data_IF_863349430598
#
_entry.id   IF_863349430598
#
_cell.length_a   1.000
_cell.length_b   1.000
_cell.length_c   1.000
_cell.angle_alpha   90.00
_cell.angle_beta   90.00
_cell.angle_gamma   90.00
#
_symmetry.space_group_name_H-M   'P 1'
#
loop_
_entity.id
_entity.type
_entity.pdbx_description
1 polymer ?
#
# COMPACT_ATOMS: atom_id res chain seq x y z
N UNK A 1 -30.27 -14.93 37.29
CA UNK A 1 -29.10 -14.26 37.35
C UNK A 1 -27.97 -14.58 36.32
N UNK A 2 -26.95 -13.99 35.64
CA UNK A 2 -25.96 -14.22 35.05
C UNK A 2 -26.74 -14.15 33.31
N UNK A 3 -26.76 -12.71 32.99
CA UNK A 3 -26.83 -12.46 31.48
C UNK A 3 -25.22 -12.42 30.95
N UNK A 4 -24.76 -13.26 30.16
CA UNK A 4 -23.42 -13.32 29.57
C UNK A 4 -23.88 -12.16 28.47
N UNK A 5 -22.59 -11.45 28.51
CA UNK A 5 -21.79 -10.53 27.68
C UNK A 5 -22.13 -10.75 26.46
N UNK A 6 -22.60 -9.23 25.77
CA UNK A 6 -22.64 -8.21 24.75
C UNK A 6 -21.69 -9.17 23.97
N UNK A 7 -21.96 -9.89 22.40
CA UNK A 7 -21.16 -10.14 21.37
C UNK A 7 -20.79 -8.74 20.72
N UNK A 8 -19.36 -8.72 20.97
CA UNK A 8 -18.71 -7.35 20.73
C UNK A 8 -18.39 -7.84 18.62
N UNK A 9 -18.95 -7.33 18.20
CA UNK A 9 -19.28 -7.56 16.43
C UNK A 9 -17.56 -7.30 16.13
N UNK A 10 -16.67 -8.10 16.23
CA UNK A 10 -15.97 -8.04 15.78
C UNK A 10 -15.82 -7.22 14.55
N UNK A 11 -14.62 -6.17 14.67
CA UNK A 11 -14.61 -4.97 13.68
C UNK A 11 -14.40 -5.45 11.91
N UNK A 12 -15.69 -5.60 11.34
CA UNK A 12 -14.88 -6.33 9.73
C UNK A 12 -14.11 -5.01 9.37
N UNK A 13 -12.97 -5.44 8.58
CA UNK A 13 -12.41 -4.86 7.27
C UNK A 13 -13.08 -5.13 6.33
N UNK A 14 -14.34 -3.92 5.96
CA UNK A 14 -15.19 -4.15 4.86
C UNK A 14 -14.34 -3.34 3.08
N UNK A 15 -13.12 -4.09 3.51
CA UNK A 15 -12.01 -3.15 2.23
C UNK A 15 -11.21 -4.34 1.73
N UNK A 16 -11.10 -4.15 0.60
CA UNK A 16 -10.05 -5.11 -0.15
C UNK A 16 -8.74 -5.35 0.28
N UNK A 17 -7.95 -6.39 0.33
CA UNK A 17 -6.62 -6.62 0.76
C UNK A 17 -5.83 -5.90 -0.17
N UNK A 18 -5.56 -5.31 -1.36
CA UNK A 18 -4.92 -4.20 -1.98
C UNK A 18 -4.65 -2.97 -1.03
N UNK A 19 -5.95 -2.57 -0.08
CA UNK A 19 -5.74 -1.41 0.92
C UNK A 19 -4.90 -1.92 1.74
N UNK A 20 -4.63 -3.38 2.30
CA UNK A 20 -3.84 -3.77 3.59
C UNK A 20 -2.49 -3.76 3.10
N UNK A 21 -2.55 -4.07 1.71
CA UNK A 21 -1.14 -4.73 0.82
C UNK A 21 -0.57 -3.04 0.91
N UNK A 22 -1.05 -1.76 0.41
CA UNK A 22 -1.15 -0.58 0.54
C UNK A 22 -0.48 0.29 1.91
N UNK A 23 -1.44 -0.43 2.60
CA UNK A 23 -0.51 0.35 4.04
C UNK A 23 0.16 -0.17 4.62
N UNK A 24 0.38 -1.34 4.17
CA UNK A 24 1.62 -2.30 4.56
C UNK A 24 2.29 -1.92 4.05
N UNK A 25 2.86 -1.41 2.70
CA UNK A 25 4.17 -1.28 1.59
C UNK A 25 4.51 0.60 2.27
N UNK A 26 3.20 0.85 2.45
CA UNK A 26 3.86 2.87 2.48
C UNK A 26 3.68 2.87 3.74
N UNK A 27 3.90 1.81 4.96
CA UNK A 27 3.80 2.04 6.49
C UNK A 27 3.23 3.01 7.40
N UNK A 28 2.10 3.00 6.38
CA UNK A 28 0.73 3.56 6.74
C UNK A 28 0.04 3.89 8.04
N UNK A 29 0.32 2.87 8.83
CA UNK A 29 0.32 2.27 10.29
C UNK A 29 0.92 2.46 11.64
N UNK A 30 0.37 2.84 13.02
CA UNK A 30 1.13 2.71 14.06
C UNK A 30 2.65 1.43 14.11
N UNK A 31 3.65 2.34 13.74
CA UNK A 31 4.84 1.29 13.63
C UNK A 31 5.72 1.44 15.14
N UNK A 32 4.95 2.40 16.03
CA UNK A 32 6.10 2.23 17.41
C UNK A 32 5.64 0.58 17.86
N UNK A 33 6.69 0.40 18.72
CA UNK A 33 6.89 -1.05 19.63
C UNK A 33 6.27 -2.27 18.57
N UNK A 34 6.24 -2.51 17.17
CA UNK A 34 5.62 -2.76 16.64
C UNK A 34 6.15 -4.33 16.75
N UNK A 35 5.43 -5.62 17.33
CA UNK A 35 5.42 -6.66 17.42
C UNK A 35 4.97 -8.19 16.34
N UNK A 36 5.33 -9.33 16.71
CA UNK A 36 4.41 -10.11 16.01
C UNK A 36 3.13 -10.96 17.03
N UNK A 37 2.28 -11.51 16.41
CA UNK A 37 1.16 -11.92 17.32
C UNK A 37 2.03 -12.56 18.45
N UNK A 38 3.18 -13.47 19.09
CA UNK A 38 4.06 -14.23 19.60
C UNK A 38 4.83 -13.19 21.17
N UNK A 39 4.90 -12.09 20.42
CA UNK A 39 5.43 -10.84 21.69
C UNK A 39 6.96 -10.66 20.87
N UNK A 40 7.17 -11.08 19.76
CA UNK A 40 8.66 -10.85 19.29
C UNK A 40 8.84 -9.81 18.63
N UNK A 41 9.53 -8.49 18.76
CA UNK A 41 10.12 -7.31 18.34
C UNK A 41 10.52 -7.63 17.03
N UNK A 42 9.04 -6.69 15.87
CA UNK A 42 9.32 -6.52 14.44
C UNK A 42 9.73 -5.33 14.19
N UNK A 43 11.10 -5.28 13.55
CA UNK A 43 11.38 -4.15 12.42
C UNK A 43 11.25 -4.08 11.31
N UNK A 44 10.54 -3.30 10.39
CA UNK A 44 10.40 -3.81 9.34
C UNK A 44 11.92 -2.39 8.46
N UNK A 45 12.84 -3.32 7.76
CA UNK A 45 14.18 -2.43 7.03
C UNK A 45 13.64 -2.17 5.51
N UNK A 46 12.86 -3.37 4.90
CA UNK A 46 12.01 -3.15 3.99
C UNK A 46 10.58 -3.98 4.25
N UNK A 47 9.78 -2.98 3.70
CA UNK A 47 8.55 -3.40 3.73
C UNK A 47 7.85 -4.95 1.97
N UNK A 48 8.82 -4.83 1.57
CA UNK A 48 8.64 -5.26 0.08
C UNK A 48 7.92 -4.40 -0.92
N UNK A 49 7.59 -5.06 -2.07
CA UNK A 49 6.98 -4.34 -3.73
C UNK A 49 5.97 -5.09 -3.24
N UNK A 50 4.61 -4.44 -3.68
CA UNK A 50 3.61 -5.43 -4.00
C UNK A 50 4.03 -5.87 -5.61
N UNK A 51 3.43 -7.31 -5.83
CA UNK A 51 3.30 -7.50 -7.01
C UNK A 51 2.07 -7.98 -7.62
N UNK A 52 2.40 -8.02 -8.62
CA UNK A 52 0.98 -8.70 -9.26
C UNK A 52 0.61 -9.91 -10.29
N UNK A 53 1.62 -10.55 -9.98
CA UNK A 53 1.87 -12.17 -10.35
C UNK A 53 1.47 -12.93 -9.20
N UNK A 54 1.42 -14.50 -9.51
CA UNK A 54 1.04 -15.58 -8.97
C UNK A 54 2.12 -15.61 -8.24
N UNK A 55 1.70 -16.19 -6.31
CA UNK A 55 2.79 -15.71 -5.30
C UNK A 55 1.98 -15.02 -4.38
N UNK A 56 3.31 -14.63 -3.52
CA UNK A 56 2.83 -13.63 -2.39
C UNK A 56 2.70 -12.28 -3.04
N UNK A 57 1.74 -11.50 -2.21
CA UNK A 57 1.74 -10.45 -2.56
C UNK A 57 2.80 -9.26 -2.30
N UNK A 58 3.76 -9.37 -1.43
CA UNK A 58 5.24 -8.80 -1.63
C UNK A 58 6.56 -9.33 -1.46
N UNK A 59 7.10 -8.77 -2.65
CA UNK A 59 8.41 -9.26 -2.57
C UNK A 59 9.49 -8.87 -2.32
N UNK A 60 10.68 -8.93 -2.35
CA UNK A 60 11.64 -8.19 -1.82
C UNK A 60 11.50 -7.72 -0.36
N UNK A 61 11.11 -8.02 0.66
CA UNK A 61 11.25 -7.71 2.02
C UNK A 61 12.72 -7.79 2.56
N UNK A 62 12.78 -6.99 3.27
CA UNK A 62 13.79 -7.47 4.66
C UNK A 62 13.21 -6.87 6.21
N UNK A 63 12.74 -8.07 6.98
CA UNK A 63 12.53 -7.67 7.80
C UNK A 63 13.29 -8.06 9.35
N UNK A 64 13.63 -7.47 10.43
CA UNK A 64 14.37 -7.83 11.44
C UNK A 64 13.59 -8.60 12.43
N UNK A 65 13.09 -9.97 13.18
CA UNK A 65 12.30 -10.33 14.31
C UNK A 65 13.33 -11.16 15.28
N UNK A 66 12.21 -10.17 16.31
CA UNK A 66 13.50 -10.93 17.61
C UNK A 66 15.42 -10.95 17.37
N UNK A 67 15.44 -9.68 16.44
CA UNK A 67 17.03 -9.43 16.73
C UNK A 67 17.62 -9.94 15.39
N UNK A 68 16.79 -10.98 14.80
CA UNK A 68 17.01 -11.89 13.33
C UNK A 68 16.72 -11.19 12.11
N UNK A 69 17.77 -10.94 10.99
CA UNK A 69 17.45 -10.55 10.11
C UNK A 69 16.81 -11.62 9.10
N UNK A 70 15.52 -11.33 8.32
CA UNK A 70 15.09 -12.35 7.25
C UNK A 70 14.88 -11.70 5.92
N UNK A 71 15.05 -12.07 4.73
CA UNK A 71 14.82 -11.58 3.33
C UNK A 71 13.98 -12.58 2.72
N UNK A 72 12.79 -12.28 2.31
CA UNK A 72 11.92 -12.97 1.77
C UNK A 72 10.37 -12.07 1.31
N UNK A 73 9.68 -12.90 0.88
CA UNK A 73 8.01 -12.58 1.03
C UNK A 73 7.21 -11.79 2.11
N UNK A 74 6.45 -11.39 2.01
CA UNK A 74 5.29 -10.49 3.17
C UNK A 74 4.23 -11.21 2.40
N UNK A 75 2.91 -11.57 2.94
CA UNK A 75 1.74 -12.40 2.62
C UNK A 75 0.74 -11.48 3.42
N UNK A 76 -0.35 -10.53 2.34
CA UNK A 76 -1.30 -9.75 3.43
C UNK A 76 -2.76 -10.78 3.34
N UNK A 77 -3.45 -10.38 4.17
CA UNK A 77 -4.76 -10.83 4.31
C UNK A 77 -5.54 -10.28 5.40
N UNK A 78 -7.15 -10.57 5.62
CA UNK A 78 -7.69 -9.65 5.68
C UNK A 78 -7.61 -10.37 7.59
N UNK A 79 -8.27 -11.36 6.91
CA UNK A 79 -8.29 -12.66 8.57
C UNK A 79 -6.61 -13.39 8.08
N UNK A 80 -5.76 -13.97 9.58
CA UNK A 80 -5.32 -15.45 9.20
C UNK A 80 -5.20 -16.18 8.66
N UNK A 81 -7.09 -16.94 8.69
CA UNK A 81 -7.20 -17.87 8.87
C UNK A 81 -7.37 -18.05 7.05
N UNK A 82 -7.59 -16.98 5.94
CA UNK A 82 -7.26 -16.78 4.72
C UNK A 82 -6.86 -17.63 4.10
N UNK A 83 -5.44 -17.57 4.89
CA UNK A 83 -3.98 -18.53 4.51
C UNK A 83 -4.31 -19.54 4.22
N UNK A 84 -5.20 -20.32 5.10
CA UNK A 84 -5.74 -21.97 4.87
C UNK A 84 -6.44 -21.85 3.50
N UNK A 85 -7.90 -20.91 3.60
CA UNK A 85 -9.08 -21.14 2.77
C UNK A 85 -8.48 -20.97 1.47
N UNK A 86 -7.46 -20.21 0.82
CA UNK A 86 -6.74 -20.01 -0.48
C UNK A 86 -5.54 -21.53 -0.53
N UNK A 87 -5.25 -22.08 0.49
CA UNK A 87 -4.60 -23.53 0.23
C UNK A 87 -2.93 -22.97 0.14
N UNK A 88 -2.19 -21.64 0.81
CA UNK A 88 -1.03 -21.59 1.04
C UNK A 88 -0.40 -22.75 1.74
N UNK A 89 -0.89 -23.27 2.94
CA UNK A 89 -0.15 -24.19 3.61
C UNK A 89 0.29 -25.48 2.90
N UNK A 90 -0.50 -25.60 1.75
CA UNK A 90 0.41 -26.49 0.92
C UNK A 90 0.55 -26.77 -0.49
N UNK A 91 1.07 -24.66 -0.85
CA UNK A 91 2.15 -24.41 -1.67
C UNK A 91 3.10 -24.13 -1.73
N UNK A 92 4.37 -24.88 -2.41
CA UNK A 92 5.48 -24.56 -1.78
C UNK A 92 5.84 -23.02 -2.24
N UNK A 93 5.61 -22.49 -3.29
CA UNK A 93 5.15 -20.48 -3.35
C UNK A 93 5.46 -19.56 -2.18
N UNK A 94 4.65 -20.46 -1.45
CA UNK A 94 4.42 -19.49 -0.20
C UNK A 94 5.58 -19.72 0.77
N UNK A 95 5.98 -20.97 0.72
CA UNK A 95 7.36 -21.00 1.74
C UNK A 95 8.55 -20.43 2.29
N UNK A 96 8.65 -18.96 1.06
CA UNK A 96 9.58 -18.25 1.27
C UNK A 96 8.77 -16.81 1.90
N UNK A 97 7.76 -17.07 2.56
CA UNK A 97 7.21 -15.93 3.11
C UNK A 97 7.74 -15.85 4.87
N UNK A 98 8.11 -14.71 4.98
CA UNK A 98 8.73 -14.32 6.45
C UNK A 98 8.16 -13.45 7.15
N UNK A 99 6.96 -13.17 6.66
CA UNK A 99 5.73 -12.18 7.42
C UNK A 99 4.67 -12.48 7.15
N UNK A 100 3.84 -12.67 8.08
CA UNK A 100 2.38 -12.77 7.60
C UNK A 100 2.11 -11.53 8.23
N UNK A 101 1.26 -10.15 7.33
CA UNK A 101 0.42 -9.16 7.71
C UNK A 101 -0.87 -9.61 7.68
N UNK A 102 -2.05 -9.40 8.89
CA UNK A 102 -3.29 -9.51 9.05
C UNK A 102 -3.99 -7.80 9.62
N UNK A 103 -5.18 -8.09 9.13
CA UNK A 103 -6.43 -6.76 10.20
C UNK A 103 -6.05 -7.98 11.17
N UNK A 104 -6.67 -8.61 10.99
CA UNK A 104 -6.79 -9.71 12.35
C UNK A 104 -5.95 -10.76 12.30
N UNK A 105 -5.69 -11.01 13.49
CA UNK A 105 -4.84 -12.39 13.59
C UNK A 105 -6.40 -13.59 14.53
N UNK A 106 -6.83 -14.53 13.77
CA UNK A 106 -7.74 -15.42 14.12
C UNK A 106 -7.18 -16.99 14.58
N UNK A 107 -5.84 -17.13 14.00
CA UNK A 107 -5.19 -18.08 14.31
C UNK A 107 -4.21 -18.46 13.32
N UNK A 108 -3.33 -18.90 14.38
CA UNK A 108 -1.85 -18.99 14.14
C UNK A 108 -1.84 -20.03 12.51
N UNK A 109 -0.82 -19.12 11.24
CA UNK A 109 -0.73 -20.09 10.17
C UNK A 109 0.95 -20.83 10.27
N UNK A 110 0.91 -21.36 9.13
CA UNK A 110 1.81 -22.65 8.99
C UNK A 110 2.43 -22.70 7.56
N UNK A 111 3.14 -22.85 6.73
CA UNK A 111 3.83 -23.27 5.44
C UNK A 111 3.71 -24.41 5.30
N UNK A 112 3.81 -25.00 4.03
CA UNK A 112 3.86 -26.69 3.63
C UNK A 112 5.18 -27.06 4.46
N UNK A 113 5.95 -26.32 4.56
CA UNK A 113 7.22 -26.86 5.39
C UNK A 113 6.47 -27.67 6.78
N UNK A 114 5.60 -26.45 7.33
CA UNK A 114 5.32 -26.66 8.67
C UNK A 114 5.59 -25.45 9.59
N UNK A 115 6.42 -24.97 9.19
CA UNK A 115 7.27 -23.42 9.90
C UNK A 115 5.99 -22.83 9.92
N UNK A 116 5.88 -22.00 11.43
CA UNK A 116 4.86 -21.25 11.94
C UNK A 116 5.49 -19.67 11.72
N UNK A 117 4.59 -19.36 10.65
CA UNK A 117 4.72 -17.79 9.99
C UNK A 117 5.04 -17.11 11.35
N UNK A 118 5.70 -15.64 11.65
CA UNK A 118 5.59 -14.63 12.42
C UNK A 118 3.91 -14.14 11.50
N UNK A 119 3.37 -13.70 12.54
CA UNK A 119 2.10 -12.54 12.04
C UNK A 119 1.76 -11.42 12.60
N UNK A 120 1.89 -9.98 12.16
CA UNK A 120 1.96 -8.89 12.85
C UNK A 120 0.10 -8.42 12.33
N UNK A 121 0.11 -8.23 13.33
CA UNK A 121 -1.84 -7.62 13.27
C UNK A 121 -1.80 -6.70 13.25
N UNK A 122 -2.30 -5.45 12.35
CA UNK A 122 -2.52 -3.78 11.98
C UNK A 122 -3.47 -3.59 12.30
N UNK A 123 -4.83 -4.66 12.64
CA UNK A 123 -6.18 -3.65 12.96
C UNK A 123 -5.99 -2.49 13.94
N UNK A 124 -5.52 -3.07 14.79
CA UNK A 124 -5.13 -2.27 16.24
C UNK A 124 -4.23 -1.13 15.80
N UNK A 125 -3.71 -0.94 14.93
CA UNK A 125 -2.82 0.20 14.69
C UNK A 125 -3.00 0.84 13.09
N UNK A 126 -4.43 0.61 12.64
CA UNK A 126 -4.58 1.39 11.66
C UNK A 126 -5.49 2.20 12.53
N UNK A 127 -5.20 3.68 12.22
CA UNK A 127 -6.27 4.76 12.67
C UNK A 127 -7.34 4.87 11.70
N UNK A 128 -8.69 5.22 12.46
CA UNK A 128 -10.15 4.97 11.75
C UNK A 128 -9.85 6.41 10.89
N UNK A 129 -10.06 7.33 11.22
CA UNK A 129 -9.62 8.38 10.67
C UNK A 129 -9.33 8.74 9.05
N UNK A 130 -7.86 7.50 9.13
CA UNK A 130 -6.89 7.02 7.71
C UNK A 130 -7.96 6.37 6.86
N UNK A 131 -8.87 5.29 7.03
CA UNK A 131 -9.40 4.67 6.77
C UNK A 131 -11.33 5.35 6.28
N UNK A 132 -10.92 6.28 7.04
CA UNK A 132 -12.52 7.47 6.84
C UNK A 132 -12.16 8.29 5.24
N UNK A 133 -10.73 8.56 5.61
CA UNK A 133 -10.35 9.48 4.51
C UNK A 133 -10.52 8.44 3.25
N UNK A 134 -9.67 7.52 3.34
CA UNK A 134 -9.54 6.34 1.60
C UNK A 134 -10.97 6.42 1.66
N UNK A 135 -12.01 6.06 2.25
CA UNK A 135 -13.52 5.78 1.88
C UNK A 135 -13.78 6.87 0.79
N UNK A 136 -13.62 8.16 1.50
CA UNK A 136 -13.96 9.53 1.16
C UNK A 136 -13.27 9.95 -0.56
N UNK A 137 -12.38 9.32 -0.26
CA UNK A 137 -11.14 9.54 -1.82
C UNK A 137 -11.82 8.85 -2.97
N UNK A 138 -11.51 7.02 -2.17
CA UNK A 138 -11.96 6.02 -3.13
C UNK A 138 -14.07 6.60 -3.63
N UNK A 139 -14.62 6.80 -3.14
CA UNK A 139 -16.27 7.60 -3.42
C UNK A 139 -16.06 8.90 -4.04
N UNK A 140 -15.05 9.51 -4.15
CA UNK A 140 -15.39 10.85 -5.02
C UNK A 140 -15.41 10.82 -6.14
N UNK A 141 -16.60 11.26 -7.01
CA UNK A 141 -16.74 11.20 -8.55
C UNK A 141 -16.19 12.84 -9.07
N UNK A 142 -15.19 13.51 -8.05
CA UNK A 142 -14.32 14.85 -9.03
C UNK A 142 -13.50 14.34 -9.64
N UNK A 143 -12.56 14.85 -10.57
CA UNK A 143 -11.91 14.28 -11.80
C UNK A 143 -10.38 14.56 -10.83
N UNK A 144 -10.51 15.14 -9.46
CA UNK A 144 -9.17 15.15 -8.82
C UNK A 144 -9.87 14.43 -7.50
N UNK A 145 -9.76 13.01 -6.88
CA UNK A 145 -10.53 12.84 -5.80
C UNK A 145 -10.00 13.93 -4.50
N UNK A 146 -9.01 14.24 -4.73
CA UNK A 146 -8.28 15.44 -3.34
C UNK A 146 -8.52 17.02 -3.44
N UNK A 147 -9.18 17.29 -4.94
CA UNK A 147 -9.25 18.46 -5.19
C UNK A 147 -10.06 19.52 -4.16
N UNK A 148 -10.96 18.72 -3.50
CA UNK A 148 -11.71 19.40 -2.51
C UNK A 148 -10.69 19.98 -1.22
N UNK A 149 -9.39 19.23 -0.90
CA UNK A 149 -8.90 19.68 0.26
C UNK A 149 -7.62 20.11 -0.26
N UNK A 150 -7.45 20.98 -1.42
CA UNK A 150 -6.26 21.81 -1.95
C UNK A 150 -6.20 23.01 -1.10
N UNK A 151 -7.53 23.53 -1.05
CA UNK A 151 -7.90 24.23 0.58
C UNK A 151 -6.55 24.52 1.89
N UNK A 152 -6.77 22.98 2.39
CA UNK A 152 -6.68 22.55 3.25
C UNK A 152 -4.60 23.05 3.62
N UNK A 153 -4.16 22.75 2.14
CA UNK A 153 -2.84 23.38 2.27
C UNK A 153 -2.32 24.92 1.85
N UNK A 154 -0.81 25.35 1.99
CA UNK A 154 -0.65 26.45 2.03
C UNK A 154 -0.60 26.82 0.75
N UNK A 155 -1.32 27.94 0.45
CA UNK A 155 -1.82 29.23 -0.50
C UNK A 155 -0.61 29.40 -1.16
N UNK A 156 0.25 29.81 -0.76
CA UNK A 156 1.93 30.33 -1.00
C UNK A 156 2.59 28.93 -1.94
N UNK A 157 2.43 28.41 -1.06
CA UNK A 157 3.30 26.85 -1.75
C UNK A 157 2.74 26.35 -3.02
N UNK A 158 0.98 26.31 -2.70
CA UNK A 158 0.37 25.97 -4.24
C UNK A 158 0.55 26.86 -5.34
N UNK A 159 0.66 28.54 -5.04
CA UNK A 159 0.82 29.33 -5.82
C UNK A 159 2.22 29.38 -6.56
N UNK A 160 3.30 28.63 -5.71
CA UNK A 160 5.12 28.60 -6.61
C UNK A 160 4.76 27.64 -6.92
N UNK A 161 4.19 26.51 -6.45
CA UNK A 161 4.46 24.91 -7.44
C UNK A 161 3.51 25.57 -8.65
N UNK A 162 2.31 25.69 -8.64
CA UNK A 162 1.53 25.92 -9.59
C UNK A 162 2.32 27.28 -10.73
N UNK A 163 3.20 27.94 -10.45
CA UNK A 163 4.13 28.87 -11.51
C UNK A 163 5.24 28.02 -12.03
N UNK A 164 5.72 26.99 -10.58
CA UNK A 164 6.64 26.36 -11.63
C UNK A 164 6.18 25.41 -12.49
N UNK A 165 5.40 24.65 -12.92
CA UNK A 165 4.82 23.91 -12.95
C UNK A 165 4.09 24.99 -14.54
N UNK A 166 3.96 25.53 -14.51
CA UNK A 166 3.32 26.14 -15.80
C UNK A 166 4.88 26.38 -16.60
N UNK A 167 5.64 27.08 -15.92
CA UNK A 167 6.90 27.67 -16.50
C UNK A 167 7.64 25.70 -16.94
N UNK A 168 7.56 24.97 -16.53
CA UNK A 168 8.34 23.58 -16.59
C UNK A 168 7.10 22.75 -18.37
N UNK A 169 5.98 23.25 -18.37
CA UNK A 169 5.48 22.72 -19.08
C UNK A 169 5.41 23.65 -20.53
N UNK A 170 5.60 24.90 -19.92
CA UNK A 170 5.98 25.88 -21.49
C UNK A 170 7.39 24.93 -21.77
N UNK A 171 8.10 25.01 -21.15
CA UNK A 171 9.83 24.89 -21.99
C UNK A 171 9.26 23.75 -22.38
N UNK A 172 8.96 22.71 -21.76
CA UNK A 172 8.54 21.17 -22.63
C UNK A 172 7.98 21.56 -23.72
N UNK A 173 6.90 22.50 -23.91
CA UNK A 173 5.96 22.68 -24.98
C UNK A 173 6.66 23.09 -26.18
N UNK A 174 7.79 24.52 -25.97
CA UNK A 174 8.37 24.55 -26.75
C UNK A 174 9.64 24.26 -27.19
N UNK A 175 10.23 23.10 -26.46
CA UNK A 175 11.18 22.18 -27.10
C UNK A 175 10.49 21.48 -27.86
N UNK A 176 9.51 19.99 -27.42
CA UNK A 176 8.90 19.88 -28.17
C UNK A 176 8.12 19.91 -29.96
N UNK A 177 8.09 21.15 -29.69
CA UNK A 177 7.89 22.31 -31.08
C UNK A 177 9.04 22.70 -31.73
N UNK A 178 9.81 23.35 -31.41
CA UNK A 178 11.20 22.86 -31.57
C UNK A 178 11.99 22.05 -32.54
N UNK A 179 12.19 20.85 -31.87
CA UNK A 179 12.14 19.23 -32.48
C UNK A 179 10.77 19.39 -33.65
N UNK A 180 9.71 19.10 -33.66
CA UNK A 180 9.12 19.00 -34.99
C UNK A 180 9.28 19.74 -36.02
N UNK A 181 9.56 21.09 -35.69
CA UNK A 181 9.83 22.10 -36.72
C UNK A 181 11.56 22.02 -37.22
N UNK A 182 12.50 21.61 -36.72
CA UNK A 182 13.08 20.58 -37.51
C UNK A 182 13.39 19.63 -38.25
N UNK A 183 12.15 18.69 -37.52
CA UNK A 183 12.08 17.35 -38.45
C UNK A 183 11.18 17.61 -40.23
N UNK A 184 10.56 18.73 -40.11
CA UNK A 184 9.84 19.46 -41.07
C UNK A 184 10.23 20.33 -42.07
N UNK A 185 12.15 20.14 -41.34
CA UNK A 185 13.16 21.11 -42.16
C UNK A 185 12.87 22.62 -41.87
N UNK A 186 12.26 22.93 -40.93
CA UNK A 186 11.55 24.25 -40.72
C UNK A 186 10.43 24.94 -41.28
N UNK A 187 9.49 23.88 -42.22
CA UNK A 187 7.98 24.37 -42.29
C UNK A 187 7.38 24.83 -41.27
N UNK A 188 6.81 25.88 -41.09
CA UNK A 188 6.16 26.09 -40.22
C UNK A 188 4.45 26.15 -40.22
N UNK A 189 4.64 26.13 -41.61
CA UNK A 189 2.94 25.66 -42.04
C UNK A 189 2.61 24.65 -41.86
N UNK A 190 3.31 23.69 -42.39
CA UNK A 190 3.51 21.93 -41.62
C UNK A 190 3.06 21.78 -40.40
N UNK A 191 4.16 22.73 -39.72
CA UNK A 191 3.96 21.85 -38.22
C UNK A 191 2.79 22.36 -37.68
N UNK A 192 2.05 23.81 -38.11
CA UNK A 192 0.72 24.25 -37.58
C UNK A 192 -0.38 23.05 -38.05
N UNK A 193 -0.65 22.38 -38.83
CA UNK A 193 -1.23 20.97 -39.22
C UNK A 193 -0.93 19.63 -38.06
N UNK A 194 -0.37 19.69 -37.13
CA UNK A 194 0.58 18.93 -36.28
C UNK A 194 0.03 18.95 -34.94
N UNK A 195 -0.20 20.37 -34.74
CA UNK A 195 -0.71 20.84 -33.34
C UNK A 195 -1.83 20.76 -32.65
#
# INVERSE_FOLDING_TARGET
AGTYGSGQRAPTFPYPEDLLQFIWEQQLFDRRDLRATDGRPVEVLRAGRIQHHGGPDLIDARIRIAGQEWAGAVEVHVRAGEWYAHGHQHDPAYDGVVLHVVHQEDRPVRTSAGRLLPTVELGPRIPEERLAAYRRLMSARSWVPCAGELHRTDRHRNTIWLERLAVERLERRSLDIAIHLRELAGDADELLHHL
#
